data_IF_571376990981
#
_entry.id   IF_571376990981
#
_cell.length_a   1.000
_cell.length_b   1.000
_cell.length_c   1.000
_cell.angle_alpha   90.00
_cell.angle_beta   90.00
_cell.angle_gamma   90.00
#
_symmetry.space_group_name_H-M   'P 1'
#
loop_
_entity.id
_entity.type
_entity.pdbx_description
1 polymer ?
#
# COMPACT_ATOMS: atom_id res chain seq x y z
N UNK A 1 -7.00 1.75 -6.13
CA UNK A 1 -8.16 2.90 -6.44
C UNK A 1 -7.96 3.29 -8.09
N UNK A 2 -8.38 3.11 -9.13
CA UNK A 2 -7.47 2.92 -10.24
C UNK A 2 -7.46 4.49 -10.68
N UNK A 3 -6.77 4.40 -11.83
CA UNK A 3 -6.55 5.90 -13.04
C UNK A 3 -7.71 6.63 -13.35
N UNK A 4 -9.03 5.90 -13.51
CA UNK A 4 -10.47 6.12 -13.42
C UNK A 4 -11.17 6.33 -12.33
N UNK A 5 -10.70 6.16 -11.24
CA UNK A 5 -11.50 6.79 -9.55
C UNK A 5 -12.08 5.51 -9.76
N UNK A 6 -12.49 4.47 -10.60
CA UNK A 6 -12.64 2.98 -9.95
C UNK A 6 -12.57 2.33 -8.83
N UNK A 7 -13.65 1.82 -7.64
CA UNK A 7 -12.68 1.00 -6.76
C UNK A 7 -13.35 -0.20 -7.00
N UNK A 8 -12.47 -1.70 -7.24
CA UNK A 8 -12.62 -2.75 -7.20
C UNK A 8 -12.54 -3.07 -5.57
N UNK A 9 -13.54 -3.63 -5.00
CA UNK A 9 -13.64 -4.56 -4.23
C UNK A 9 -13.11 -6.24 -4.14
N UNK A 10 -12.33 -5.89 -5.21
CA UNK A 10 -11.63 -7.71 -5.41
C UNK A 10 -10.32 -7.43 -5.65
N UNK A 11 -9.73 -7.77 -5.33
CA UNK A 11 -8.07 -8.45 -5.91
C UNK A 11 -7.46 -8.52 -7.06
N UNK A 12 -9.08 -8.78 -7.94
CA UNK A 12 -8.95 -8.61 -9.69
C UNK A 12 -8.88 -7.39 -10.18
N UNK A 13 -8.59 -6.86 -10.81
CA UNK A 13 -8.72 -5.44 -11.96
C UNK A 13 -7.19 -5.14 -12.88
N UNK A 14 -7.30 -4.44 -13.62
CA UNK A 14 -6.17 -3.92 -14.51
C UNK A 14 -5.56 -3.29 -13.68
N UNK A 15 -4.17 -3.92 -13.70
CA UNK A 15 -2.89 -3.15 -13.61
C UNK A 15 -2.92 -2.04 -14.53
N UNK A 16 -2.37 -1.07 -14.08
CA UNK A 16 -2.14 -0.05 -14.58
C UNK A 16 -0.89 -0.09 -15.56
N UNK A 17 -0.54 0.31 -16.17
CA UNK A 17 0.08 0.51 -17.75
C UNK A 17 2.03 1.04 -16.82
N UNK A 18 2.49 0.46 -16.49
CA UNK A 18 4.06 0.68 -16.14
C UNK A 18 4.32 1.09 -14.85
N UNK A 19 4.21 0.48 -13.67
CA UNK A 19 3.64 0.78 -12.40
C UNK A 19 5.29 0.97 -12.13
N UNK A 20 5.18 2.04 -11.09
CA UNK A 20 6.51 2.14 -10.88
C UNK A 20 6.43 2.14 -9.01
N UNK A 21 7.20 1.38 -8.24
CA UNK A 21 7.10 1.68 -6.72
C UNK A 21 8.33 2.60 -6.48
N UNK A 22 8.23 3.70 -5.33
CA UNK A 22 9.02 4.30 -5.17
C UNK A 22 9.75 3.68 -4.03
N UNK A 23 10.65 4.84 -3.28
CA UNK A 23 11.09 4.25 -1.85
C UNK A 23 10.55 4.38 -0.82
N UNK A 24 10.34 3.05 -0.36
CA UNK A 24 9.89 2.72 0.81
C UNK A 24 10.53 3.42 1.80
N UNK A 25 9.38 4.26 3.10
CA UNK A 25 10.02 4.56 4.38
C UNK A 25 9.51 4.03 5.36
N UNK A 26 9.72 2.96 6.38
CA UNK A 26 9.83 1.86 7.44
C UNK A 26 9.72 2.97 8.65
N UNK A 27 8.92 2.88 9.43
CA UNK A 27 8.87 3.53 10.77
C UNK A 27 8.53 2.40 12.06
N UNK A 28 9.75 2.19 12.87
CA UNK A 28 8.64 1.33 13.60
C UNK A 28 8.10 2.28 14.86
N UNK A 29 7.18 1.50 15.14
CA UNK A 29 5.93 2.51 15.86
C UNK A 29 5.93 1.57 17.49
N UNK A 30 6.99 0.89 17.96
CA UNK A 30 6.83 -0.15 19.36
C UNK A 30 6.40 -1.23 19.27
N UNK A 31 7.19 -1.96 18.41
CA UNK A 31 6.50 -2.98 17.73
C UNK A 31 5.50 -3.45 16.99
N UNK A 32 4.93 -2.66 16.19
CA UNK A 32 4.58 -2.18 14.47
C UNK A 32 4.97 -1.68 14.02
N UNK A 33 4.91 -1.41 12.34
CA UNK A 33 5.77 -0.70 11.59
C UNK A 33 4.74 0.00 10.86
N UNK A 34 4.85 1.44 10.13
CA UNK A 34 4.08 2.03 9.43
C UNK A 34 4.88 2.11 8.31
N UNK A 35 4.79 1.35 7.11
CA UNK A 35 4.98 2.07 5.55
C UNK A 35 4.63 2.93 4.94
N UNK A 36 5.26 3.70 4.14
CA UNK A 36 4.69 5.00 3.10
C UNK A 36 5.94 5.04 1.92
N UNK A 37 4.83 4.80 0.87
CA UNK A 37 5.77 5.06 -0.10
C UNK A 37 4.50 5.60 -1.49
N UNK A 38 5.44 5.80 -2.45
CA UNK A 38 4.38 6.69 -4.18
C UNK A 38 4.40 5.10 -4.95
N UNK A 39 3.37 5.36 -5.62
CA UNK A 39 2.62 4.38 -6.64
C UNK A 39 2.79 5.13 -7.60
N UNK A 40 3.37 5.00 -8.69
CA UNK A 40 3.54 5.79 -10.00
C UNK A 40 2.94 4.89 -11.44
N UNK A 41 2.10 5.12 -12.47
CA UNK A 41 2.01 4.61 -13.32
C UNK A 41 1.22 5.94 -14.20
N UNK A 42 1.09 5.51 -15.55
CA UNK A 42 0.86 6.25 -16.76
C UNK A 42 -0.61 6.61 -16.76
N UNK A 43 -0.15 8.58 -16.18
CA UNK A 43 -1.53 9.09 -16.33
C UNK A 43 -1.85 9.22 -14.50
N UNK A 44 -1.14 8.77 -13.93
CA UNK A 44 -1.50 8.53 -12.20
C UNK A 44 -0.15 8.46 -11.07
N UNK A 45 -0.78 8.85 -10.25
CA UNK A 45 0.18 8.35 -8.81
C UNK A 45 -0.75 8.07 -7.71
N UNK A 46 -0.51 7.56 -6.00
CA UNK A 46 -0.61 7.46 -5.28
C UNK A 46 0.43 7.25 -4.32
N UNK A 47 -0.23 7.82 -2.96
CA UNK A 47 0.35 7.62 -1.86
C UNK A 47 -0.17 6.54 -1.05
N UNK A 48 0.67 5.50 -0.92
CA UNK A 48 0.46 4.37 -0.31
C UNK A 48 0.87 4.31 1.08
N UNK A 49 0.04 4.08 1.86
CA UNK A 49 0.23 3.75 3.43
C UNK A 49 -0.29 2.72 4.12
N UNK A 50 0.75 1.78 4.88
CA UNK A 50 0.29 0.70 5.47
C UNK A 50 0.56 0.24 6.63
N UNK A 51 -0.39 -0.21 8.06
CA UNK A 51 0.67 -0.76 8.97
C UNK A 51 0.63 -2.20 9.34
N UNK A 52 1.67 -2.40 9.35
CA UNK A 52 1.99 -3.90 9.89
C UNK A 52 2.87 -4.44 11.12
N UNK A 53 1.53 -5.21 11.84
CA UNK A 53 1.85 -5.34 13.27
C UNK A 53 2.20 -7.44 13.04
N UNK A 54 2.86 -8.00 14.35
CA UNK A 54 3.36 -8.94 14.21
C UNK A 54 1.53 -10.00 14.61
N UNK A 55 1.55 -11.10 13.74
CA UNK A 55 0.33 -11.78 13.84
C UNK A 55 -0.23 -12.06 15.06
N UNK A 56 -1.19 -12.47 15.72
CA UNK A 56 -1.42 -12.95 17.13
C UNK A 56 -0.94 -14.43 17.17
N UNK A 57 -1.12 -15.31 16.49
CA UNK A 57 -0.96 -16.37 15.94
C UNK A 57 0.21 -17.30 16.70
N UNK A 58 1.40 -16.78 17.39
CA UNK A 58 2.28 -16.71 17.74
C UNK A 58 3.45 -17.20 16.73
N UNK A 59 3.39 -16.88 15.27
CA UNK A 59 3.99 -17.08 14.58
C UNK A 59 5.25 -15.59 14.81
N UNK A 60 6.11 -15.61 14.18
CA UNK A 60 7.44 -14.48 13.48
C UNK A 60 7.03 -14.02 12.40
N UNK A 61 5.68 -13.41 11.85
CA UNK A 61 5.44 -12.80 10.84
C UNK A 61 4.34 -11.42 11.14
N UNK A 62 4.92 -10.55 10.10
CA UNK A 62 4.20 -9.30 10.41
C UNK A 62 2.55 -9.42 9.39
N UNK A 63 1.41 -9.60 9.91
CA UNK A 63 0.37 -9.14 8.99
C UNK A 63 -0.26 -7.56 8.69
N UNK A 64 -0.34 -7.40 7.59
CA UNK A 64 -0.85 -5.92 7.15
C UNK A 64 -2.11 -5.60 8.03
N UNK A 65 -2.40 -4.78 8.61
CA UNK A 65 -3.86 -4.83 9.39
C UNK A 65 -4.50 -3.47 9.15
N UNK A 66 -3.80 -2.76 8.61
CA UNK A 66 -4.40 -1.45 7.69
C UNK A 66 -3.45 -0.97 6.67
N UNK A 67 -4.38 -0.71 5.07
CA UNK A 67 -3.57 -0.52 4.06
C UNK A 67 -4.48 0.80 3.70
N UNK A 68 -4.42 1.94 3.50
CA UNK A 68 -4.94 2.94 2.52
C UNK A 68 -4.02 3.29 1.72
N UNK A 69 -4.86 3.38 0.27
CA UNK A 69 -4.26 4.00 -0.87
C UNK A 69 -4.83 5.54 -1.03
N UNK A 70 -4.19 6.54 -1.44
CA UNK A 70 -4.51 7.97 -1.49
C UNK A 70 -3.85 8.24 -2.61
N UNK A 71 -5.05 8.89 -4.15
CA UNK A 71 -4.60 9.55 -5.26
C UNK A 71 -4.06 10.96 -4.50
N UNK A 72 -2.74 10.74 -5.71
CA UNK A 72 -1.75 12.42 -5.38
C UNK A 72 -1.58 12.59 -6.62
N UNK A 73 -1.63 13.93 -7.21
CA UNK A 73 -1.47 14.42 -8.07
C UNK A 73 -0.12 14.79 -8.56
#
# INVERSE_FOLDING_TARGET
IWPGGAATTTLAGPSPSSPAVGRIDAHDLGGAFLTRYRVRWEGGASLESSVWAPATSGEARLVMVHHQSTLIS
#
